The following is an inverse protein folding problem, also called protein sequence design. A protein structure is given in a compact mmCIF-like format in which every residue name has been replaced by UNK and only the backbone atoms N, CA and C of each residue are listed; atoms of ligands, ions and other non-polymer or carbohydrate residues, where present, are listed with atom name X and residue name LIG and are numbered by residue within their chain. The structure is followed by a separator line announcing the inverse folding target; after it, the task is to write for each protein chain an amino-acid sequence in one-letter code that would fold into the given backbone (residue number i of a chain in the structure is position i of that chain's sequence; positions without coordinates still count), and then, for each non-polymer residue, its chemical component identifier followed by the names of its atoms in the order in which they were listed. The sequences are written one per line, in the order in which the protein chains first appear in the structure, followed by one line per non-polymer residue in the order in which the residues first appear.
data_IF_513394444925
#
_entry.id   IF_513394444925
#
_cell.length_a   1.000
_cell.length_b   1.000
_cell.length_c   1.000
_cell.angle_alpha   90.00
_cell.angle_beta   90.00
_cell.angle_gamma   90.00
#
_symmetry.space_group_name_H-M   'P 1'
#
loop_
_entity.id
_entity.type
_entity.pdbx_description
1 polymer ?
#
# COMPACT_ATOMS: atom_id res chain seq x y z
N UNK A 1 -18.92 -24.08 11.55
CA UNK A 1 -20.11 -23.21 10.84
C UNK A 1 -21.28 -22.63 11.15
N UNK A 2 -21.71 -23.85 11.20
CA UNK A 2 -23.58 -23.55 12.50
C UNK A 2 -23.16 -23.23 13.79
N UNK A 3 -22.26 -23.36 14.16
CA UNK A 3 -21.98 -22.64 15.63
C UNK A 3 -21.35 -21.30 15.93
N UNK A 4 -21.00 -20.66 14.37
CA UNK A 4 -20.76 -19.44 14.32
C UNK A 4 -22.13 -18.59 13.87
N UNK A 5 -23.09 -19.13 13.08
CA UNK A 5 -24.22 -18.81 12.70
C UNK A 5 -25.36 -18.65 14.06
N UNK A 6 -25.31 -19.50 15.00
CA UNK A 6 -25.83 -19.83 16.12
C UNK A 6 -25.42 -18.36 17.32
N UNK A 7 -24.06 -18.02 17.36
CA UNK A 7 -23.94 -17.24 18.00
C UNK A 7 -24.00 -15.67 17.36
N UNK A 8 -23.95 -15.53 15.99
CA UNK A 8 -24.45 -14.38 15.46
C UNK A 8 -26.00 -14.01 15.62
N UNK A 9 -27.04 -14.95 15.61
CA UNK A 9 -27.82 -15.34 15.91
C UNK A 9 -28.75 -14.39 17.19
N UNK A 10 -27.75 -14.79 18.10
CA UNK A 10 -27.69 -14.14 19.85
C UNK A 10 -27.63 -12.91 19.59
N UNK A 11 -26.14 -12.33 19.32
CA UNK A 11 -25.49 -11.27 19.10
C UNK A 11 -26.89 -9.97 18.64
N UNK A 12 -27.45 -10.34 17.34
CA UNK A 12 -28.46 -9.57 16.76
C UNK A 12 -29.34 -9.46 17.70
N UNK A 13 -29.85 -10.63 18.50
CA UNK A 13 -31.31 -10.80 19.47
C UNK A 13 -30.65 -9.69 20.78
N UNK A 14 -29.01 -9.91 21.02
CA UNK A 14 -29.20 -8.74 22.03
C UNK A 14 -28.59 -7.35 21.65
N UNK A 15 -29.19 -7.29 20.05
CA UNK A 15 -28.65 -5.71 19.72
C UNK A 15 -27.40 -5.35 19.92
N UNK A 16 -26.19 -6.06 19.91
CA UNK A 16 -24.88 -5.72 19.92
C UNK A 16 -24.68 -5.16 18.62
N UNK A 17 -25.46 -4.94 17.22
CA UNK A 17 -25.37 -4.36 16.24
C UNK A 17 -25.33 -2.85 16.68
N UNK A 18 -26.23 -2.24 17.22
CA UNK A 18 -25.93 -0.98 17.84
C UNK A 18 -25.16 -0.63 18.87
N UNK A 19 -24.47 -1.29 19.87
CA UNK A 19 -23.30 -1.29 20.46
C UNK A 19 -22.43 -0.24 19.88
N UNK A 20 -21.93 0.94 20.56
CA UNK A 20 -21.15 2.09 19.94
C UNK A 20 -19.72 1.52 19.36
N UNK A 21 -19.02 0.42 20.16
CA UNK A 21 -17.98 -0.20 19.44
C UNK A 21 -17.92 -0.91 18.48
N UNK A 22 -19.20 -1.85 18.45
CA UNK A 22 -19.79 -2.18 17.10
C UNK A 22 -19.71 -1.82 15.56
N UNK A 23 -20.60 -0.82 16.01
CA UNK A 23 -20.60 0.82 15.26
C UNK A 23 -19.12 1.32 14.98
N UNK A 24 -18.75 2.11 15.56
CA UNK A 24 -17.13 2.28 15.53
C UNK A 24 -16.01 0.89 14.53
N UNK A 25 -15.99 -0.22 14.91
CA UNK A 25 -15.18 -1.29 14.26
C UNK A 25 -15.70 -1.48 13.12
N UNK A 26 -16.88 -1.42 12.42
CA UNK A 26 -17.79 -1.62 11.07
C UNK A 26 -17.12 -0.24 10.32
N UNK A 27 -17.43 1.10 11.18
CA UNK A 27 -17.78 2.04 10.12
C UNK A 27 -15.56 2.68 9.95
N UNK A 28 -14.60 1.93 10.93
CA UNK A 28 -13.14 1.92 10.99
C UNK A 28 -12.86 1.00 9.54
N UNK A 29 -13.80 -0.66 9.35
CA UNK A 29 -13.18 -1.37 8.61
C UNK A 29 -13.93 -1.13 7.25
N UNK A 30 -15.23 -0.32 7.14
CA UNK A 30 -15.55 0.15 6.03
C UNK A 30 -14.60 1.31 5.11
N UNK A 31 -14.35 2.35 6.23
CA UNK A 31 -13.63 3.22 6.05
C UNK A 31 -12.28 2.83 5.01
N UNK A 32 -11.68 2.06 5.70
CA UNK A 32 -10.08 1.13 4.89
C UNK A 32 -10.65 0.37 3.88
N UNK A 33 -11.74 -0.80 3.92
CA UNK A 33 -11.42 -1.17 2.51
C UNK A 33 -12.48 -0.56 1.19
N UNK A 34 -12.79 0.74 1.70
CA UNK A 34 -13.26 1.97 0.78
C UNK A 34 -11.75 2.27 0.38
N UNK A 35 -10.72 3.09 0.82
CA UNK A 35 -9.60 3.71 0.81
C UNK A 35 -8.85 2.50 -0.14
N UNK A 36 -8.74 1.19 0.40
CA UNK A 36 -8.01 0.03 -0.27
C UNK A 36 -8.73 -0.06 -1.75
N UNK A 37 -10.13 0.16 -1.48
CA UNK A 37 -11.08 -0.37 -3.40
C UNK A 37 -10.37 0.92 -4.10
N UNK A 38 -10.47 2.10 -3.71
CA UNK A 38 -10.10 3.54 -4.14
C UNK A 38 -8.67 3.06 -5.09
N UNK A 39 -7.78 2.92 -4.32
CA UNK A 39 -6.34 2.53 -4.62
C UNK A 39 -6.22 1.44 -5.47
N UNK A 40 -6.64 0.26 -5.42
CA UNK A 40 -6.69 -0.65 -6.49
C UNK A 40 -7.26 -0.19 -7.37
N UNK A 41 -8.87 0.45 -7.50
CA UNK A 41 -9.15 0.78 -8.88
C UNK A 41 -8.73 2.08 -9.78
N UNK A 42 -7.61 2.52 -8.96
CA UNK A 42 -6.48 3.76 -9.74
C UNK A 42 -5.33 3.59 -10.27
N UNK A 43 -4.77 2.22 -9.63
CA UNK A 43 -3.64 1.67 -9.67
C UNK A 43 -3.07 0.73 -9.25
N UNK A 44 -4.21 -0.01 -9.50
CA UNK A 44 -4.23 -1.74 -9.65
C UNK A 44 -4.10 -2.17 -11.35
N UNK A 45 -2.75 -3.13 -11.47
CA UNK A 45 -2.42 -3.21 -13.36
C UNK A 45 -1.87 -2.13 -13.91
N UNK A 46 -1.83 -0.82 -13.32
CA UNK A 46 -0.56 0.27 -14.21
C UNK A 46 0.52 -0.50 -13.88
N UNK A 47 0.88 -0.70 -15.11
CA UNK A 47 2.66 -1.10 -15.57
C UNK A 47 3.63 0.35 -15.07
N UNK A 48 4.17 0.18 -13.94
CA UNK A 48 5.22 1.24 -13.69
C UNK A 48 6.04 0.86 -14.52
N UNK A 49 6.33 1.34 -15.56
CA UNK A 49 7.49 0.82 -16.49
C UNK A 49 9.17 1.20 -15.88
N UNK A 50 9.44 0.52 -15.83
CA UNK A 50 11.29 0.75 -15.34
C UNK A 50 11.81 -0.46 -16.18
N UNK A 51 12.79 0.04 -17.08
CA UNK A 51 13.90 -0.08 -18.25
C UNK A 51 14.86 -0.15 -17.57
N UNK A 52 15.98 -1.14 -18.04
CA UNK A 52 17.25 -1.78 -17.92
C UNK A 52 18.08 -0.95 -17.33
N UNK A 53 18.14 0.74 -18.29
CA UNK A 53 18.85 1.78 -18.06
C UNK A 53 18.45 2.40 -16.47
N UNK A 54 17.16 2.26 -16.03
CA UNK A 54 17.16 2.93 -14.77
C UNK A 54 17.31 1.73 -13.76
N UNK A 55 17.20 0.63 -13.54
CA UNK A 55 18.22 -0.33 -13.09
C UNK A 55 19.64 -0.09 -13.18
N UNK A 56 20.09 -0.03 -13.94
CA UNK A 56 22.13 0.03 -14.11
C UNK A 56 22.10 1.44 -13.53
N UNK A 57 21.05 2.72 -13.56
CA UNK A 57 21.76 4.41 -12.94
C UNK A 57 21.48 3.91 -11.27
N UNK A 58 19.97 3.17 -11.41
CA UNK A 58 19.88 2.52 -9.26
C UNK A 58 21.16 2.08 -9.27
N UNK A 59 21.55 1.52 -9.31
CA UNK A 59 22.64 0.25 -8.79
C UNK A 59 24.13 1.58 -8.93
N UNK A 60 24.30 1.90 -9.97
CA UNK A 60 25.30 2.49 -10.09
C UNK A 60 25.61 3.71 -9.30
N UNK A 61 24.58 4.66 -8.52
CA UNK A 61 24.37 5.64 -8.01
C UNK A 61 24.54 5.06 -6.64
N UNK A 62 24.11 3.99 -6.48
CA UNK A 62 23.28 3.82 -4.49
C UNK A 62 24.90 2.48 -4.61
N UNK A 63 25.94 2.29 -5.30
CA UNK A 63 26.89 1.27 -5.31
C UNK A 63 26.96 0.46 -3.71
N UNK A 64 27.29 1.61 -2.83
CA UNK A 64 26.95 1.49 -1.19
C UNK A 64 25.97 0.54 -0.66
N UNK A 65 24.95 0.49 -1.19
CA UNK A 65 23.87 -0.69 -0.84
C UNK A 65 23.56 -1.77 -1.18
N UNK A 66 24.37 -1.77 -2.17
CA UNK A 66 24.79 -3.47 -3.25
C UNK A 66 26.21 -4.19 -2.29
N UNK A 67 26.78 -3.17 -1.66
CA UNK A 67 28.03 -4.62 -1.04
C UNK A 67 27.66 -5.03 0.02
N UNK A 68 28.57 -6.92 0.11
CA UNK A 68 28.45 -7.79 0.21
C UNK A 68 29.55 -6.94 2.05
N UNK A 69 29.37 -8.81 2.77
CA UNK A 69 29.72 -8.60 4.00
C UNK A 69 30.99 -7.98 4.27
N UNK A 70 31.45 -8.66 3.12
CA UNK A 70 33.41 -8.55 2.90
C UNK A 70 33.60 -7.06 2.17
N UNK A 71 32.33 -6.02 1.70
CA UNK A 71 32.82 -4.85 1.39
C UNK A 71 32.83 -4.65 -0.27
N UNK A 72 32.58 -6.12 -1.31
CA UNK A 72 32.66 -6.17 -2.29
C UNK A 72 31.09 -5.82 -3.22
N UNK A 73 31.62 -5.26 -4.33
CA UNK A 73 30.34 -4.80 -4.84
C UNK A 73 29.52 -6.34 -5.21
N UNK A 74 28.29 -6.21 -5.16
CA UNK A 74 27.11 -7.94 -5.37
C UNK A 74 26.97 -7.82 -6.92
N UNK A 75 26.95 -8.50 -7.68
CA UNK A 75 26.97 -8.04 -8.99
C UNK A 75 25.24 -7.80 -9.61
N UNK A 76 25.11 -6.91 -10.39
CA UNK A 76 23.86 -6.30 -10.69
C UNK A 76 23.30 -7.54 -11.38
N UNK A 77 23.27 -8.25 -12.12
CA UNK A 77 22.42 -9.74 -12.44
C UNK A 77 22.27 -10.48 -11.26
N UNK A 78 22.75 -10.47 -9.83
CA UNK A 78 22.58 -11.07 -9.07
C UNK A 78 20.90 -9.83 -8.08
N UNK A 79 20.86 -8.74 -8.50
CA UNK A 79 19.91 -7.64 -7.47
C UNK A 79 19.61 -6.82 -8.85
N UNK A 80 19.07 -7.56 -10.24
CA UNK A 80 18.52 -6.51 -10.85
C UNK A 80 16.96 -6.68 -10.90
N UNK A 81 16.58 -7.55 -10.66
CA UNK A 81 15.06 -8.10 -10.42
C UNK A 81 14.58 -7.73 -8.95
N UNK A 82 15.53 -7.34 -7.79
CA UNK A 82 15.19 -6.80 -6.97
C UNK A 82 14.87 -5.18 -6.89
N UNK A 83 15.96 -4.55 -7.32
CA UNK A 83 16.00 -3.04 -7.69
C UNK A 83 15.06 -2.63 -8.82
N UNK A 84 14.74 -3.87 -9.79
CA UNK A 84 13.49 -3.33 -10.46
C UNK A 84 12.05 -3.47 -9.79
N UNK A 85 12.18 -4.30 -9.42
CA UNK A 85 10.90 -4.61 -8.03
C UNK A 85 11.16 -3.28 -7.22
N UNK A 86 12.01 -3.02 -6.80
CA UNK A 86 11.98 -1.46 -5.31
C UNK A 86 11.67 -0.43 -6.47
N UNK A 87 12.28 0.10 -7.28
CA UNK A 87 12.17 1.16 -8.36
C UNK A 87 10.64 0.89 -8.68
N UNK A 88 9.57 -0.11 -8.81
CA UNK A 88 8.32 -0.35 -9.19
C UNK A 88 7.91 0.49 -7.95
N UNK A 89 8.06 -0.43 -7.26
CA UNK A 89 7.20 0.15 -5.85
C UNK A 89 7.74 1.69 -5.33
N UNK A 90 8.88 1.97 -6.07
CA UNK A 90 9.03 3.29 -5.40
C UNK A 90 8.00 4.35 -5.95
N UNK A 91 8.01 3.75 -7.61
CA UNK A 91 6.94 4.78 -8.73
C UNK A 91 5.72 4.64 -8.63
N UNK A 92 5.08 3.16 -7.28
CA UNK A 92 3.54 3.32 -7.20
C UNK A 92 3.17 4.35 -5.87
N UNK A 93 4.54 4.47 -5.00
CA UNK A 93 3.83 5.22 -4.10
C UNK A 93 3.98 6.73 -4.08
N UNK A 94 5.04 7.27 -5.20
CA UNK A 94 5.20 8.37 -5.73
C UNK A 94 3.63 9.03 -6.63
N UNK A 95 3.34 7.72 -7.30
CA UNK A 95 1.80 8.37 -7.84
C UNK A 95 0.75 8.29 -6.92
N UNK A 96 0.51 7.45 -5.60
CA UNK A 96 -0.73 7.10 -4.71
C UNK A 96 0.16 8.86 -3.97
N UNK A 97 1.33 9.48 -3.22
CA UNK A 97 1.37 10.24 -2.84
C UNK A 97 0.75 11.56 -3.88
N UNK A 98 1.16 11.88 -5.14
CA UNK A 98 0.83 12.37 -6.12
C UNK A 98 -1.02 12.75 -6.45
N UNK A 99 -1.51 11.60 -6.06
CA UNK A 99 -2.70 11.66 -6.43
C UNK A 99 -3.25 12.36 -5.14
N UNK A 100 -2.51 12.02 -3.95
CA UNK A 100 -2.90 12.39 -2.52
C UNK A 100 -3.01 14.08 -2.56
N UNK A 101 -2.07 14.24 -2.90
CA UNK A 101 -1.88 15.86 -2.93
C UNK A 101 -2.87 16.73 -3.37
N UNK A 102 -3.00 16.15 -4.96
CA UNK A 102 -3.92 16.66 -5.69
C UNK A 102 -5.29 16.57 -5.11
N UNK A 103 -5.81 15.60 -4.60
CA UNK A 103 -7.19 15.60 -3.52
C UNK A 103 -7.19 16.94 -2.69
N UNK A 104 -6.14 16.60 -1.57
CA UNK A 104 -5.76 17.98 -0.92
C UNK A 104 -6.19 18.82 -1.37
N UNK A 105 -5.42 19.43 -2.34
CA UNK A 105 -5.56 20.75 -3.22
C UNK A 105 -6.96 21.06 -4.04
N UNK A 106 -7.67 19.91 -4.19
CA UNK A 106 -9.13 20.24 -4.95
C UNK A 106 -10.04 20.55 -3.91
N UNK A 107 -9.40 20.04 -2.60
CA UNK A 107 -11.03 20.16 -1.65
C UNK A 107 -10.35 21.31 -0.57
N UNK A 108 -9.54 22.05 -0.77
CA UNK A 108 -8.80 22.45 0.57
C UNK A 108 -9.26 22.39 2.02
N UNK A 109 -8.34 20.77 1.85
CA UNK A 109 -8.90 20.26 2.65
C UNK A 109 -7.68 20.64 4.14
N UNK A 110 -8.25 21.19 5.30
CA UNK A 110 -7.40 21.38 6.25
C UNK A 110 -7.31 20.18 7.12
N UNK A 111 -5.62 19.32 6.90
CA UNK A 111 -6.23 18.55 7.91
C UNK A 111 -5.86 19.05 9.87
N UNK A 112 -6.32 19.02 9.94
CA UNK A 112 -6.94 19.06 11.92
C UNK A 112 -5.99 17.96 12.23
N UNK A 113 -4.91 18.74 12.39
CA UNK A 113 -4.03 17.65 13.11
C UNK A 113 -3.68 17.02 14.96
#
# INVERSE_FOLDING_TARGET
MIDNLVLLDEAKKEGLENDPKVIEAINEAKNNILINFLLQKHFAGQNFDVTDADVTNFYNQNSDKFKDKSGNLIPIDKVKDYVKQYLINQKEQEAVQAYIDSLKKQDNIVINK
#
